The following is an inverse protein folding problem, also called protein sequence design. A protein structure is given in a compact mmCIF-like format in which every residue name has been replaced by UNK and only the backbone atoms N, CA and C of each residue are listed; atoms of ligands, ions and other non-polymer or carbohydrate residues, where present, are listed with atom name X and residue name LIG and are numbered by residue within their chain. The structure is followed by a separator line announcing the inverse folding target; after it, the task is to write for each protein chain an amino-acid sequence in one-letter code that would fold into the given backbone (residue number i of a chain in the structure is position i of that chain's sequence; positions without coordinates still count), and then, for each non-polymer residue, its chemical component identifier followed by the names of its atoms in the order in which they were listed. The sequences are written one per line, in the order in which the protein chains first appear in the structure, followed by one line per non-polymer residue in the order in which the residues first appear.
data_IF_070754168129
#
_entry.id   IF_070754168129
#
_cell.length_a   1.000
_cell.length_b   1.000
_cell.length_c   1.000
_cell.angle_alpha   90.00
_cell.angle_beta   90.00
_cell.angle_gamma   90.00
#
_symmetry.space_group_name_H-M   'P 1'
#
loop_
_entity.id
_entity.type
_entity.pdbx_description
1 polymer ?
#
# COMPACT_ATOMS: atom_id res chain seq x y z
N UNK A 1 40.43 26.63 -28.07
CA UNK A 1 40.53 25.64 -27.63
C UNK A 1 40.26 25.73 -25.99
N UNK A 2 40.56 26.61 -24.71
CA UNK A 2 40.01 26.60 -23.58
C UNK A 2 39.12 26.92 -22.92
N UNK A 3 38.18 27.14 -23.52
CA UNK A 3 36.67 27.97 -23.10
C UNK A 3 35.60 26.17 -23.25
N UNK A 4 35.82 25.95 -24.47
CA UNK A 4 35.27 24.46 -23.88
C UNK A 4 35.47 23.31 -22.84
N UNK A 5 37.07 23.17 -22.39
CA UNK A 5 37.16 22.25 -21.59
C UNK A 5 36.84 22.95 -20.32
N UNK A 6 36.63 24.17 -20.04
CA UNK A 6 35.95 25.09 -18.90
C UNK A 6 34.61 25.03 -18.57
N UNK A 7 33.74 24.61 -19.36
CA UNK A 7 32.45 24.30 -19.22
C UNK A 7 31.99 22.19 -19.20
N UNK A 8 32.89 21.70 -20.40
CA UNK A 8 32.98 20.61 -20.18
C UNK A 8 33.29 19.89 -18.95
N UNK A 9 34.53 20.15 -18.21
CA UNK A 9 34.90 19.76 -17.17
C UNK A 9 33.53 19.42 -16.16
N UNK A 10 33.22 20.64 -15.78
CA UNK A 10 32.15 20.77 -14.66
C UNK A 10 31.25 20.06 -14.93
N UNK A 11 30.81 19.98 -15.95
CA UNK A 11 29.34 19.42 -16.92
C UNK A 11 29.51 17.36 -16.52
N UNK A 12 30.80 17.16 -16.71
CA UNK A 12 31.32 15.84 -16.54
C UNK A 12 31.10 15.70 -15.01
N UNK A 13 31.68 15.99 -14.68
CA UNK A 13 31.55 16.11 -12.94
C UNK A 13 30.26 16.25 -11.98
N UNK A 14 29.39 16.87 -12.64
CA UNK A 14 27.98 17.41 -12.27
C UNK A 14 26.90 15.82 -12.71
N UNK A 15 27.79 15.34 -13.72
CA UNK A 15 27.06 14.04 -14.39
C UNK A 15 27.38 12.98 -13.41
N UNK A 16 28.68 12.57 -13.62
CA UNK A 16 29.42 11.61 -12.52
C UNK A 16 28.92 11.80 -11.18
N UNK A 17 28.85 12.60 -10.35
CA UNK A 17 28.07 13.43 -9.11
C UNK A 17 27.35 12.19 -9.31
N UNK A 18 25.94 12.71 -10.13
CA UNK A 18 24.52 12.16 -10.10
C UNK A 18 24.74 10.82 -10.34
N UNK A 19 25.66 10.16 -11.00
CA UNK A 19 25.86 9.01 -11.33
C UNK A 19 25.88 8.28 -10.22
N UNK A 20 26.90 8.49 -9.83
CA UNK A 20 27.36 8.18 -8.22
C UNK A 20 26.16 8.62 -7.06
N UNK A 21 25.45 9.90 -7.14
CA UNK A 21 24.14 9.38 -5.94
C UNK A 21 23.31 8.40 -6.17
N UNK A 22 22.92 8.12 -7.62
CA UNK A 22 21.40 7.33 -7.83
C UNK A 22 21.85 6.32 -8.22
N UNK A 23 23.14 5.71 -8.67
CA UNK A 23 23.06 4.22 -9.27
C UNK A 23 24.80 3.90 -9.49
N UNK A 24 25.27 3.09 -8.99
CA UNK A 24 24.86 1.95 -8.57
C UNK A 24 24.44 1.49 -6.94
N UNK A 25 24.76 2.73 -6.42
CA UNK A 25 24.79 2.75 -4.75
C UNK A 25 23.65 3.15 -3.92
N UNK A 26 22.28 3.26 -4.94
CA UNK A 26 21.42 3.58 -4.56
C UNK A 26 20.24 2.63 -5.62
N UNK A 27 20.54 1.79 -5.53
CA UNK A 27 19.33 0.78 -5.91
C UNK A 27 18.16 0.22 -5.21
N UNK A 28 17.01 0.39 -5.18
CA UNK A 28 16.22 0.06 -4.96
C UNK A 28 16.27 -2.09 -4.73
N UNK A 29 16.44 -2.62 -3.14
CA UNK A 29 16.57 -4.05 -3.17
C UNK A 29 15.46 -5.11 -3.90
N UNK A 30 14.41 -3.69 -3.75
CA UNK A 30 12.79 -4.79 -5.07
C UNK A 30 12.96 -4.22 -6.15
N UNK A 31 13.50 -3.80 -6.91
CA UNK A 31 13.67 -3.24 -8.36
C UNK A 31 13.18 -4.99 -9.10
N UNK A 32 12.57 -4.67 -10.13
CA UNK A 32 12.26 -5.56 -11.80
C UNK A 32 13.03 -6.50 -12.26
N UNK A 33 14.57 -6.34 -11.64
CA UNK A 33 15.34 -6.94 -12.44
C UNK A 33 15.77 -7.96 -11.30
N UNK A 34 15.74 -8.01 -9.84
CA UNK A 34 16.47 -9.01 -9.44
C UNK A 34 15.09 -9.73 -8.84
N UNK A 35 14.72 -10.42 -9.32
CA UNK A 35 13.46 -11.37 -9.62
C UNK A 35 11.96 -11.56 -8.70
N UNK A 36 11.07 -11.87 -8.40
CA UNK A 36 10.50 -12.12 -7.34
C UNK A 36 10.73 -12.44 -6.27
N UNK A 37 10.73 -11.37 -5.57
CA UNK A 37 11.18 -11.13 -3.77
C UNK A 37 9.36 -11.88 -3.11
N UNK A 38 8.36 -12.33 -3.59
CA UNK A 38 6.98 -12.47 -3.15
C UNK A 38 6.45 -11.42 -2.39
N UNK A 39 6.13 -11.60 -0.91
CA UNK A 39 5.95 -10.67 -0.29
C UNK A 39 7.03 -9.31 0.67
N UNK A 40 8.00 -9.67 0.43
CA UNK A 40 9.26 -8.82 1.07
C UNK A 40 9.20 -7.40 0.68
N UNK A 41 8.79 -7.10 -0.16
CA UNK A 41 8.77 -5.63 -0.77
C UNK A 41 7.45 -4.94 0.45
N UNK A 42 6.43 -5.77 0.81
CA UNK A 42 5.43 -5.29 0.66
C UNK A 42 5.08 -5.33 2.32
N UNK A 43 6.22 -6.29 2.93
CA UNK A 43 5.86 -6.42 4.41
C UNK A 43 7.37 -5.22 4.76
N UNK A 44 8.19 -5.12 3.63
CA UNK A 44 9.34 -3.99 4.35
C UNK A 44 8.74 -2.63 4.26
N UNK A 45 7.47 -2.28 3.32
CA UNK A 45 7.31 -0.92 2.99
C UNK A 45 6.14 -0.93 4.61
N UNK A 46 5.18 -2.06 4.96
CA UNK A 46 4.52 -1.77 5.94
C UNK A 46 5.33 -1.43 7.21
N UNK A 47 6.32 -2.35 7.74
CA UNK A 47 7.05 -2.16 8.63
C UNK A 47 8.02 -0.82 8.45
N UNK A 48 8.48 -0.22 7.09
CA UNK A 48 8.97 1.28 7.46
C UNK A 48 7.80 2.15 7.93
N UNK A 49 6.82 2.28 7.10
CA UNK A 49 5.50 3.13 7.25
C UNK A 49 5.32 2.97 8.92
N UNK A 50 5.05 1.74 9.12
CA UNK A 50 4.59 1.63 10.98
C UNK A 50 5.55 1.92 12.16
N UNK A 51 6.71 1.73 11.68
CA UNK A 51 7.98 2.74 12.12
C UNK A 51 7.73 4.19 12.37
N UNK A 52 7.26 4.44 11.62
CA UNK A 52 6.89 6.18 10.93
C UNK A 52 5.94 6.71 11.52
N UNK A 53 4.81 5.69 12.54
CA UNK A 53 3.51 5.89 13.47
C UNK A 53 2.85 6.04 11.90
N UNK A 54 3.10 5.64 11.16
CA UNK A 54 1.76 5.82 9.89
C UNK A 54 0.80 4.42 10.16
N UNK A 55 -0.30 4.46 10.09
CA UNK A 55 -1.65 3.78 9.66
C UNK A 55 -1.09 3.19 7.95
N UNK A 56 -1.11 1.66 7.90
CA UNK A 56 -1.18 0.77 6.94
C UNK A 56 -2.40 0.18 6.54
N UNK A 57 -2.93 0.00 5.54
CA UNK A 57 -4.19 -0.48 4.90
C UNK A 57 -3.48 -1.40 3.60
N UNK A 58 -4.69 -2.51 3.32
CA UNK A 58 -4.20 -3.39 2.50
C UNK A 58 -6.02 -2.73 1.54
N UNK A 59 -5.80 -2.52 0.53
CA UNK A 59 -7.08 -1.69 -0.33
C UNK A 59 -7.20 -2.92 -1.60
N UNK A 60 -8.40 -2.71 -2.15
CA UNK A 60 -8.93 -3.16 -3.43
C UNK A 60 -8.35 -4.65 -3.55
N UNK A 61 -8.21 -5.82 -2.76
CA UNK A 61 -7.59 -7.15 -2.78
C UNK A 61 -8.47 -8.14 -3.55
N UNK A 62 -9.39 -7.63 -3.73
CA UNK A 62 -10.28 -8.69 -4.52
C UNK A 62 -10.41 -8.35 -6.22
N UNK A 63 -9.88 -7.10 -6.21
CA UNK A 63 -9.48 -6.64 -8.05
C UNK A 63 -9.04 -7.33 -8.77
N UNK A 64 -9.95 -7.72 -9.82
CA UNK A 64 -9.42 -8.95 -11.12
C UNK A 64 -9.26 -7.32 -12.37
N UNK A 65 -8.35 -6.83 -12.90
CA UNK A 65 -8.20 -6.28 -13.86
C UNK A 65 -8.04 -6.80 -15.13
N UNK A 66 -8.28 -8.24 -15.26
CA UNK A 66 -7.68 -9.25 -16.16
C UNK A 66 -6.70 -8.32 -17.14
N UNK A 67 -6.38 -9.25 -18.63
CA UNK A 67 -5.07 -8.58 -18.79
C UNK A 67 -5.14 -7.49 -20.13
N UNK A 68 -4.39 -6.54 -19.73
CA UNK A 68 -4.68 -4.96 -20.84
C UNK A 68 -3.39 -4.77 -21.35
N UNK A 69 -3.41 -4.76 -22.79
CA UNK A 69 -2.07 -4.29 -23.31
C UNK A 69 -2.36 -3.23 -23.62
N UNK A 70 -1.35 -2.25 -23.37
CA UNK A 70 -0.44 -1.09 -23.82
C UNK A 70 0.68 -1.13 -24.94
N UNK A 71 0.48 -1.00 -26.01
CA UNK A 71 1.57 -1.23 -26.94
C UNK A 71 2.46 -2.47 -26.46
N UNK A 72 3.55 -2.55 -26.05
CA UNK A 72 4.57 -3.73 -26.20
C UNK A 72 4.35 -3.36 -24.37
N UNK A 73 3.43 -3.07 -23.54
CA UNK A 73 3.54 -3.66 -22.28
C UNK A 73 2.13 -4.49 -21.66
N UNK A 74 2.45 -5.27 -21.10
CA UNK A 74 1.09 -6.26 -20.48
C UNK A 74 0.93 -5.89 -19.30
N UNK A 75 -0.41 -5.60 -19.12
CA UNK A 75 -0.62 -5.05 -17.23
C UNK A 75 -1.59 -6.05 -17.74
N UNK A 76 -1.62 -7.02 -16.12
CA UNK A 76 -1.73 -8.18 -15.41
C UNK A 76 -2.30 -7.57 -14.05
N UNK A 77 -3.44 -7.88 -13.41
CA UNK A 77 -3.53 -7.30 -12.01
C UNK A 77 -5.05 -8.39 -11.39
N UNK A 78 -4.06 -9.63 -10.95
CA UNK A 78 -4.88 -10.69 -9.97
C UNK A 78 -4.90 -10.40 -8.60
N UNK A 79 -6.08 -10.44 -7.69
CA UNK A 79 -6.84 -11.11 -6.57
C UNK A 79 -5.74 -11.47 -5.69
N UNK A 80 -5.09 -10.70 -4.78
CA UNK A 80 -4.43 -10.87 -3.47
C UNK A 80 -4.89 -11.16 -2.58
N UNK A 81 -6.07 -11.94 -2.18
CA UNK A 81 -6.55 -11.78 -0.75
C UNK A 81 -5.95 -12.11 0.34
N UNK A 82 -4.76 -13.83 0.23
CA UNK A 82 -3.96 -13.78 0.96
C UNK A 82 -2.76 -13.27 1.52
N UNK A 83 -2.83 -12.02 1.19
CA UNK A 83 -1.30 -10.82 1.18
C UNK A 83 -1.65 -10.67 2.84
N UNK A 84 -3.13 -10.43 3.21
CA UNK A 84 -3.75 -10.43 4.65
C UNK A 84 -2.79 -11.17 5.68
N UNK A 85 -2.97 -12.82 5.20
CA UNK A 85 -2.71 -13.39 6.04
C UNK A 85 -0.83 -13.67 6.03
N UNK A 86 -0.20 -13.28 4.78
CA UNK A 86 1.38 -13.16 4.24
C UNK A 86 1.67 -12.11 5.17
N UNK A 87 1.55 -10.80 5.45
CA UNK A 87 1.87 -9.96 6.10
C UNK A 87 1.39 -9.58 7.38
N UNK A 88 1.90 -8.84 8.24
CA UNK A 88 1.67 -8.45 9.27
C UNK A 88 2.69 -6.71 9.65
N UNK A 89 1.52 -6.58 10.79
CA UNK A 89 1.80 -5.16 11.37
C UNK A 89 1.08 -3.88 10.52
N UNK A 90 0.44 -4.43 9.65
CA UNK A 90 -0.50 -3.23 9.11
C UNK A 90 -1.85 -3.14 9.71
N UNK A 91 -2.45 -1.94 10.12
CA UNK A 91 -3.89 -1.59 10.98
C UNK A 91 -4.98 -2.34 10.14
N UNK A 92 -5.59 -2.31 9.26
CA UNK A 92 -6.17 -2.69 8.55
C UNK A 92 -6.93 -3.18 6.84
N UNK A 93 -7.89 -3.63 6.74
CA UNK A 93 -7.92 -3.72 5.28
C UNK A 93 -9.08 -3.21 4.89
N UNK A 94 -9.57 -3.14 3.50
CA UNK A 94 -10.63 -2.53 2.79
C UNK A 94 -11.82 -3.72 2.97
N UNK A 95 -12.52 -3.17 4.04
CA UNK A 95 -13.40 -4.33 4.02
C UNK A 95 -15.50 -3.89 3.85
N UNK A 96 -15.50 -2.86 3.00
CA UNK A 96 -16.50 -2.67 2.16
C UNK A 96 -16.19 -1.55 1.85
N UNK A 97 -16.59 -1.78 0.30
CA UNK A 97 -16.55 -0.90 -1.02
C UNK A 97 -17.66 -1.21 -1.99
N UNK A 98 -17.39 -0.81 -2.79
CA UNK A 98 -18.38 -0.71 -4.41
C UNK A 98 -18.54 -1.80 -4.31
N UNK A 99 -17.83 -2.96 -4.37
CA UNK A 99 -18.07 -4.52 -5.24
C UNK A 99 -17.69 -4.94 -3.46
N UNK A 100 -18.25 -6.86 -3.80
CA UNK A 100 -18.22 -7.57 -2.62
C UNK A 100 -16.75 -8.37 -2.16
N UNK A 101 -16.43 -7.60 -1.18
CA UNK A 101 -15.20 -7.90 -0.26
C UNK A 101 -15.06 -9.69 0.05
N UNK A 102 -14.66 -10.75 -0.47
CA UNK A 102 -15.12 -11.95 0.12
C UNK A 102 -14.52 -12.43 0.94
N UNK A 103 -13.53 -11.55 1.71
CA UNK A 103 -12.25 -11.64 2.78
C UNK A 103 -13.04 -11.41 3.85
N UNK A 104 -14.11 -10.39 3.63
CA UNK A 104 -15.47 -10.83 5.19
C UNK A 104 -16.75 -11.50 5.08
N UNK A 105 -16.59 -12.81 4.59
CA UNK A 105 -17.49 -13.99 4.56
C UNK A 105 -16.71 -14.55 5.77
N UNK A 106 -17.56 -15.33 6.47
CA UNK A 106 -17.06 -16.18 7.47
C UNK A 106 -16.34 -17.57 7.03
N UNK A 107 -15.02 -17.17 8.02
CA UNK A 107 -14.30 -18.39 7.55
C UNK A 107 -13.40 -18.50 6.84
N UNK A 108 -13.21 -16.85 6.32
CA UNK A 108 -12.06 -16.25 5.02
C UNK A 108 -11.07 -15.33 5.47
N UNK A 109 -9.93 -15.18 5.08
CA UNK A 109 -9.09 -14.22 5.57
C UNK A 109 -9.11 -13.65 6.39
N UNK A 110 -9.99 -12.44 6.83
CA UNK A 110 -10.44 -11.73 7.69
C UNK A 110 -10.60 -12.35 9.33
N UNK A 111 -11.03 -13.35 9.07
CA UNK A 111 -11.48 -14.58 10.35
C UNK A 111 -10.39 -15.23 10.79
N UNK A 112 -9.76 -15.60 9.96
CA UNK A 112 -8.62 -16.22 9.87
C UNK A 112 -7.39 -15.17 10.65
N UNK A 113 -7.09 -14.13 10.14
CA UNK A 113 -6.47 -13.05 11.11
C UNK A 113 -6.72 -12.61 12.37
N UNK A 114 -7.86 -12.41 12.34
CA UNK A 114 -8.26 -12.35 13.85
C UNK A 114 -8.14 -13.26 14.90
N UNK A 115 -8.68 -14.59 14.41
CA UNK A 115 -8.02 -15.98 15.10
C UNK A 115 -6.33 -16.01 15.42
N UNK A 116 -5.82 -15.56 14.38
CA UNK A 116 -4.48 -15.43 14.89
C UNK A 116 -3.97 -14.30 15.68
N UNK A 117 -4.63 -13.27 15.53
CA UNK A 117 -4.60 -12.53 17.04
C UNK A 117 -5.11 -12.83 18.33
N UNK A 118 -5.95 -13.64 18.46
CA UNK A 118 -7.30 -14.13 19.62
C UNK A 118 -5.68 -15.37 19.99
N UNK A 119 -4.86 -16.03 19.32
CA UNK A 119 -4.15 -16.94 19.54
C UNK A 119 -2.91 -16.39 19.98
N UNK A 120 -2.71 -15.33 19.91
CA UNK A 120 -0.94 -14.35 19.81
C UNK A 120 -0.05 -14.21 19.24
N UNK A 121 -0.47 -14.70 17.88
CA UNK A 121 0.15 -14.95 17.08
C UNK A 121 0.27 -12.94 16.34
N UNK A 122 -0.79 -12.74 16.28
CA UNK A 122 -1.01 -10.87 16.08
C UNK A 122 -0.37 -10.23 17.04
N UNK A 123 0.07 -9.12 17.28
CA UNK A 123 0.34 -7.89 18.41
C UNK A 123 -1.09 -7.11 18.40
N UNK A 124 -1.73 -6.80 17.58
CA UNK A 124 -2.67 -6.69 17.26
C UNK A 124 -4.15 -6.77 16.30
N UNK A 125 -5.23 -6.67 16.69
CA UNK A 125 -6.69 -7.14 15.56
C UNK A 125 -5.99 -6.34 14.26
N UNK A 126 -6.79 -6.99 13.20
CA UNK A 126 -6.74 -6.37 11.70
C UNK A 126 -8.47 -5.60 11.81
N UNK A 127 -8.22 -4.32 11.50
CA UNK A 127 -9.56 -3.62 11.47
C UNK A 127 -10.21 -3.69 9.86
N UNK A 128 -10.78 -3.45 9.99
CA UNK A 128 -12.35 -3.79 8.82
C UNK A 128 -12.57 -2.17 8.37
N UNK A 129 -12.20 -1.42 7.24
CA UNK A 129 -12.50 -0.23 6.94
C UNK A 129 -13.34 0.17 5.63
N UNK A 130 -14.17 1.14 5.36
CA UNK A 130 -14.70 1.23 4.37
C UNK A 130 -13.83 2.02 3.05
N UNK A 131 -13.85 1.59 1.80
CA UNK A 131 -13.08 2.35 1.20
C UNK A 131 -14.29 2.67 -0.29
N UNK A 132 -13.54 3.83 -0.98
CA UNK A 132 -14.43 4.61 -1.82
C UNK A 132 -13.93 5.04 -2.98
N UNK A 133 -13.57 4.97 -4.32
CA UNK A 133 -13.31 4.91 -5.39
C UNK A 133 -13.57 5.96 -5.77
N UNK A 134 -13.21 7.12 -5.52
CA UNK A 134 -13.97 8.80 -5.81
C UNK A 134 -13.09 9.14 -6.72
N UNK A 135 -13.18 9.83 -7.63
CA UNK A 135 -12.74 10.79 -8.57
C UNK A 135 -12.80 11.89 -8.63
N UNK A 136 -13.82 12.09 -9.06
CA UNK A 136 -14.73 13.57 -9.06
C UNK A 136 -16.06 13.99 -9.40
N UNK A 137 -17.13 14.52 -9.02
CA UNK A 137 -17.97 14.84 -8.37
C UNK A 137 -19.14 14.05 -9.97
N UNK A 138 -18.50 14.24 -11.58
CA UNK A 138 -19.23 14.07 -12.31
C UNK A 138 -19.19 12.32 -12.87
N UNK A 139 -18.30 11.85 -12.00
CA UNK A 139 -17.95 10.32 -12.27
C UNK A 139 -19.43 9.54 -12.42
N UNK A 140 -19.34 8.61 -13.42
CA UNK A 140 -20.26 7.54 -12.76
C UNK A 140 -20.27 6.62 -11.97
N UNK A 141 -20.32 6.13 -10.88
CA UNK A 141 -20.06 5.24 -9.84
C UNK A 141 -19.66 5.61 -8.59
N UNK A 142 -19.02 5.61 -7.65
CA UNK A 142 -19.23 6.01 -6.24
C UNK A 142 -19.07 7.43 -5.92
N UNK A 143 -20.15 7.75 -4.96
CA UNK A 143 -20.15 9.06 -4.72
C UNK A 143 -19.63 9.21 -3.41
N UNK A 144 -19.31 10.38 -3.51
CA UNK A 144 -18.02 10.57 -1.95
C UNK A 144 -19.61 10.54 -0.45
N UNK A 145 -18.93 9.58 -0.14
CA UNK A 145 -19.42 9.32 1.26
C UNK A 145 -20.50 8.04 0.98
N UNK A 146 -20.88 7.72 -0.03
CA UNK A 146 -21.72 6.34 0.01
C UNK A 146 -20.75 4.95 0.60
N UNK A 147 -19.90 5.20 0.47
CA UNK A 147 -19.13 4.42 1.77
C UNK A 147 -18.32 5.05 2.87
N UNK A 148 -18.95 4.26 4.50
CA UNK A 148 -18.50 5.34 5.23
C UNK A 148 -17.95 3.71 6.48
N UNK A 149 -16.95 4.92 6.93
CA UNK A 149 -16.37 4.21 8.70
C UNK A 149 -16.56 5.10 9.36
N UNK A 150 -17.31 4.53 10.62
CA UNK A 150 -18.23 5.49 12.01
C UNK A 150 -17.11 5.21 12.52
N UNK A 151 -16.04 6.14 13.55
CA UNK A 151 -15.23 5.58 14.64
C UNK A 151 -16.00 6.48 15.80
N UNK A 152 -16.20 5.63 17.05
CA UNK A 152 -16.99 6.12 18.37
C UNK A 152 -15.82 6.77 19.05
N UNK A 153 -15.82 8.11 19.12
CA UNK A 153 -14.49 8.91 19.98
C UNK A 153 -14.97 9.59 21.01
N UNK A 154 -14.60 9.50 21.80
CA UNK A 154 -15.29 10.25 23.14
C UNK A 154 -14.96 12.07 23.12
N UNK A 155 -13.98 12.36 21.72
CA UNK A 155 -14.31 13.97 20.98
C UNK A 155 -13.42 14.05 19.90
N UNK A 156 -14.04 15.06 19.35
CA UNK A 156 -14.09 15.25 18.22
C UNK A 156 -12.58 16.10 17.97
N UNK A 157 -11.39 15.49 17.60
CA UNK A 157 -10.37 15.70 17.34
C UNK A 157 -9.46 14.83 16.62
N UNK A 158 -8.13 15.24 16.32
CA UNK A 158 -6.98 14.23 14.96
C UNK A 158 -6.82 12.98 15.87
N UNK A 159 -6.51 13.51 17.20
CA UNK A 159 -5.71 12.11 17.85
C UNK A 159 -6.52 11.56 18.74
N UNK A 160 -8.07 11.42 18.76
CA UNK A 160 -8.91 10.37 19.29
C UNK A 160 -9.40 9.70 17.82
N UNK A 161 -9.25 10.41 17.05
CA UNK A 161 -9.19 9.32 15.84
C UNK A 161 -8.52 8.54 15.46
N UNK A 162 -7.11 8.88 15.51
CA UNK A 162 -6.27 8.19 15.01
C UNK A 162 -6.46 7.02 15.96
N UNK A 163 -6.34 7.12 17.02
CA UNK A 163 -6.53 6.64 18.43
C UNK A 163 -7.36 5.26 17.75
N UNK A 164 -8.64 5.55 17.83
CA UNK A 164 -9.69 4.65 16.96
C UNK A 164 -9.40 3.93 15.78
N UNK A 165 -8.87 4.87 14.81
CA UNK A 165 -8.29 3.99 13.92
C UNK A 165 -7.19 2.83 13.94
N UNK A 166 -6.43 3.24 15.23
CA UNK A 166 -5.73 2.12 15.78
C UNK A 166 -6.41 1.15 16.43
N UNK A 167 -6.76 1.57 17.47
CA UNK A 167 -7.08 0.34 18.26
C UNK A 167 -8.47 -0.04 18.68
N UNK A 168 -9.25 0.33 17.32
CA UNK A 168 -10.75 0.21 17.23
C UNK A 168 -12.01 1.12 18.74
#
# INVERSE_FOLDING_TARGET
KGYHRKITVPLMLFFALLTLNNHPFQSSPFDPYHGDRGMEPYQNLIDFATSKGALVFWNHMEIDSGISQKGATVLETLPYPDDLLKTRNYTGFQAVGDKPIRQTDPGQQWDQVLVEYLNGKREHPVWGFGGNNYYCEDQKGDRLGSVRTIFLVRERNNDTVLDAMKNG
#
